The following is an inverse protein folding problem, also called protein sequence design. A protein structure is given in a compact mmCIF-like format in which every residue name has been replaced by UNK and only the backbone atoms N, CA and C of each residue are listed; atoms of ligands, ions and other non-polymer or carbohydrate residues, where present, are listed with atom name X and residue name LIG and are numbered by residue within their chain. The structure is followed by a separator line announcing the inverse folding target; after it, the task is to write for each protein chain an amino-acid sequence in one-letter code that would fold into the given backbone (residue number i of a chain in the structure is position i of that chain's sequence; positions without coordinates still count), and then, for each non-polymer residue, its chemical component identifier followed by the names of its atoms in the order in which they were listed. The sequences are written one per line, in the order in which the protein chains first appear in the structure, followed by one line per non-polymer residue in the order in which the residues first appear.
data_IF_484093720378
#
_entry.id   IF_484093720378
#
_cell.length_a   1.000
_cell.length_b   1.000
_cell.length_c   1.000
_cell.angle_alpha   90.00
_cell.angle_beta   90.00
_cell.angle_gamma   90.00
#
_symmetry.space_group_name_H-M   'P 1'
#
loop_
_entity.id
_entity.type
_entity.pdbx_description
1 polymer ?
#
# COMPACT_ATOMS: atom_id res chain seq x y z
N UNK A 1 0.08 -32.09 -36.12
CA UNK A 1 -0.67 -32.03 -35.73
C UNK A 1 -0.33 -31.74 -34.25
N UNK A 2 0.06 -32.36 -33.60
CA UNK A 2 0.67 -32.41 -31.92
C UNK A 2 1.61 -30.99 -31.52
N UNK A 3 2.39 -30.41 -32.47
CA UNK A 3 3.35 -29.59 -32.32
C UNK A 3 2.75 -28.25 -32.34
N UNK A 4 1.55 -28.16 -33.34
CA UNK A 4 1.09 -26.77 -33.49
C UNK A 4 -0.32 -26.80 -31.90
N UNK A 5 -0.73 -27.87 -31.60
CA UNK A 5 -1.16 -28.02 -30.63
C UNK A 5 -0.85 -27.47 -29.15
N UNK A 6 0.34 -28.01 -28.96
CA UNK A 6 1.41 -27.56 -27.76
C UNK A 6 1.81 -26.62 -28.13
N UNK A 7 2.23 -25.84 -29.15
CA UNK A 7 2.87 -24.67 -29.69
C UNK A 7 1.58 -23.65 -28.77
N UNK A 8 0.21 -23.60 -29.44
CA UNK A 8 -0.82 -23.35 -29.06
C UNK A 8 -1.17 -23.50 -27.55
N UNK A 9 -0.63 -24.58 -26.75
CA UNK A 9 -1.00 -24.39 -25.80
C UNK A 9 0.24 -23.44 -24.64
N UNK A 10 1.19 -23.56 -25.26
CA UNK A 10 2.35 -23.21 -24.66
C UNK A 10 1.48 -21.34 -24.26
N UNK A 11 1.06 -20.73 -25.51
CA UNK A 11 0.78 -19.85 -25.55
C UNK A 11 -0.32 -18.84 -25.12
N UNK A 12 -0.99 -19.84 -24.25
CA UNK A 12 -2.48 -19.96 -23.29
C UNK A 12 -1.28 -19.55 -21.87
N UNK A 13 -2.41 -18.30 -21.52
CA UNK A 13 -2.32 -18.15 -19.80
C UNK A 13 -3.78 -17.98 -19.16
N UNK A 14 -3.69 -17.75 -18.11
CA UNK A 14 -5.20 -17.94 -16.98
C UNK A 14 -6.26 -19.17 -17.48
N UNK A 15 -7.30 -18.48 -16.93
CA UNK A 15 -8.56 -19.61 -16.82
C UNK A 15 -8.33 -20.41 -18.57
N UNK A 16 -7.81 -20.14 -19.04
CA UNK A 16 -7.74 -21.21 -20.80
C UNK A 16 -7.25 -21.96 -20.94
N UNK A 17 -6.07 -21.29 -20.24
CA UNK A 17 -4.76 -22.43 -19.84
C UNK A 17 -5.05 -23.33 -19.14
N UNK A 18 -5.75 -23.22 -17.74
CA UNK A 18 -6.68 -24.15 -16.95
C UNK A 18 -7.27 -25.18 -17.59
N UNK A 19 -8.17 -24.90 -18.61
CA UNK A 19 -9.18 -25.62 -19.31
C UNK A 19 -8.60 -26.50 -19.76
N UNK A 20 -7.61 -26.25 -20.84
CA UNK A 20 -6.58 -27.00 -21.96
C UNK A 20 -6.08 -27.44 -21.02
N UNK A 21 -5.72 -27.44 -20.16
CA UNK A 21 -4.70 -28.68 -18.90
C UNK A 21 -5.62 -29.51 -18.79
N UNK A 22 -6.74 -29.67 -18.25
CA UNK A 22 -7.89 -30.64 -17.98
C UNK A 22 -8.32 -31.37 -18.99
N UNK A 23 -8.83 -31.12 -20.12
CA UNK A 23 -8.56 -31.88 -21.24
C UNK A 23 -7.58 -32.63 -21.81
N UNK A 24 -6.48 -32.09 -21.76
CA UNK A 24 -5.19 -32.64 -22.26
C UNK A 24 -4.77 -33.81 -20.88
N UNK A 25 -4.69 -33.35 -19.69
CA UNK A 25 -4.92 -34.44 -18.71
C UNK A 25 -5.92 -35.94 -18.78
N UNK A 26 -7.49 -35.59 -19.05
CA UNK A 26 -7.85 -36.51 -19.40
C UNK A 26 -7.44 -37.61 -20.46
N UNK A 27 -7.17 -36.52 -21.91
CA UNK A 27 -6.42 -37.35 -22.81
C UNK A 27 -5.37 -38.66 -22.58
N UNK A 28 -4.17 -37.79 -21.55
CA UNK A 28 -3.42 -38.30 -21.26
C UNK A 28 -3.48 -39.87 -20.28
N UNK A 29 -4.43 -39.34 -19.21
CA UNK A 29 -5.24 -40.94 -18.67
C UNK A 29 -5.27 -41.65 -19.27
N UNK A 30 -6.51 -41.43 -20.60
CA UNK A 30 -7.02 -42.59 -21.08
C UNK A 30 -5.99 -43.07 -21.81
N UNK A 31 -4.78 -42.41 -22.58
CA UNK A 31 -3.93 -42.81 -23.06
C UNK A 31 -2.99 -43.70 -22.51
N UNK A 32 -2.58 -43.32 -21.08
CA UNK A 32 -1.90 -44.00 -20.53
C UNK A 32 -2.58 -45.68 -19.93
N UNK A 33 -3.62 -45.49 -20.01
CA UNK A 33 -5.09 -46.73 -19.71
C UNK A 33 -4.78 -47.45 -20.82
N UNK A 34 -4.75 -47.55 -22.09
CA UNK A 34 -4.85 -47.57 -23.25
C UNK A 34 -3.12 -48.38 -23.22
N UNK A 35 -2.54 -47.88 -22.70
CA UNK A 35 -0.95 -48.64 -22.80
C UNK A 35 -0.73 -49.73 -21.65
N UNK A 36 -0.84 -49.50 -19.95
CA UNK A 36 -1.13 -50.31 -19.45
C UNK A 36 -2.25 -50.97 -18.65
N UNK A 37 -3.26 -50.59 -19.28
CA UNK A 37 -4.17 -51.69 -18.81
C UNK A 37 -5.22 -50.97 -17.40
N UNK A 38 -6.32 -51.69 -17.29
CA UNK A 38 -7.04 -51.37 -15.60
C UNK A 38 -6.39 -51.29 -14.45
N UNK A 39 -6.11 -52.54 -14.55
CA UNK A 39 -5.31 -52.84 -13.38
C UNK A 39 -3.89 -52.54 -13.22
N UNK A 40 -3.36 -51.84 -13.88
CA UNK A 40 -2.09 -50.24 -12.99
C UNK A 40 -2.26 -49.56 -13.31
N UNK A 41 -3.79 -49.05 -14.07
CA UNK A 41 -4.83 -47.12 -13.68
C UNK A 41 -4.58 -47.58 -12.10
N UNK A 42 -5.61 -49.04 -11.66
CA UNK A 42 -6.33 -49.31 -10.54
C UNK A 42 -5.06 -49.27 -9.37
N UNK A 43 -3.68 -49.73 -9.45
CA UNK A 43 -2.92 -49.56 -8.98
C UNK A 43 -2.57 -48.28 -8.36
N UNK A 44 -2.18 -47.39 -9.20
CA UNK A 44 -1.65 -45.91 -9.34
C UNK A 44 -2.79 -45.20 -8.93
N UNK A 45 -3.86 -45.47 -8.91
CA UNK A 45 -5.13 -44.45 -8.18
C UNK A 45 -5.34 -45.03 -6.72
N UNK A 46 -4.87 -46.15 -6.17
CA UNK A 46 -4.58 -46.71 -4.92
C UNK A 46 -3.04 -46.36 -4.26
N UNK A 47 -2.62 -45.92 -5.04
CA UNK A 47 -1.34 -44.98 -4.37
C UNK A 47 -1.25 -43.97 -4.08
N UNK A 48 -2.32 -43.39 -5.36
CA UNK A 48 -2.64 -42.12 -5.40
C UNK A 48 -3.76 -41.65 -3.78
N UNK A 49 -4.58 -42.32 -3.63
CA UNK A 49 -5.77 -42.40 -2.81
C UNK A 49 -5.03 -42.91 -1.01
N UNK A 50 -3.53 -43.39 -1.04
CA UNK A 50 -3.12 -43.33 0.09
C UNK A 50 -1.77 -42.48 0.20
N UNK A 51 -1.82 -40.81 -0.11
CA UNK A 51 -0.87 -40.50 -0.19
C UNK A 51 0.38 -40.50 -0.09
N UNK A 52 0.39 -41.03 -1.61
CA UNK A 52 2.03 -41.81 -1.81
C UNK A 52 2.33 -40.35 -2.78
N UNK A 53 2.99 -39.98 -2.86
CA UNK A 53 4.22 -38.65 -3.26
C UNK A 53 4.16 -38.54 -4.75
N UNK A 54 4.24 -37.48 -5.42
CA UNK A 54 3.92 -37.22 -6.79
C UNK A 54 5.22 -38.34 -7.64
N UNK A 55 6.37 -37.75 -7.18
CA UNK A 55 7.61 -38.47 -7.16
C UNK A 55 7.64 -39.90 -7.86
N UNK A 56 7.17 -40.33 -6.57
CA UNK A 56 7.22 -42.12 -6.18
C UNK A 56 5.95 -42.23 -7.37
N UNK A 57 4.78 -41.56 -7.85
CA UNK A 57 3.97 -41.76 -8.52
C UNK A 57 4.14 -41.84 -9.92
N UNK A 58 5.36 -40.68 -10.31
CA UNK A 58 5.94 -40.73 -11.80
C UNK A 58 6.68 -42.08 -11.81
N UNK A 59 7.78 -41.98 -10.82
CA UNK A 59 8.91 -43.37 -10.60
C UNK A 59 8.11 -44.69 -10.68
N UNK A 60 6.67 -44.76 -10.50
CA UNK A 60 5.87 -45.96 -10.86
C UNK A 60 5.06 -45.54 -12.47
N UNK A 61 5.12 -44.81 -12.79
CA UNK A 61 4.58 -44.81 -14.65
C UNK A 61 5.34 -44.99 -15.23
N UNK A 62 7.00 -44.37 -14.72
CA UNK A 62 7.98 -44.99 -15.69
C UNK A 62 8.48 -46.28 -15.45
N UNK A 63 8.39 -46.95 -14.44
CA UNK A 63 8.71 -48.45 -14.35
C UNK A 63 7.52 -49.33 -15.04
N UNK A 64 6.44 -48.92 -15.35
CA UNK A 64 4.84 -49.28 -15.85
C UNK A 64 5.35 -49.18 -17.30
N UNK A 65 5.89 -48.08 -18.04
CA UNK A 65 6.01 -47.77 -19.02
C UNK A 65 7.25 -48.54 -19.66
N UNK A 66 8.51 -48.89 -19.44
CA UNK A 66 9.53 -49.66 -19.20
C UNK A 66 9.09 -51.54 -19.55
N UNK A 67 7.83 -51.93 -19.04
CA UNK A 67 7.94 -52.96 -18.98
C UNK A 67 6.64 -53.17 -19.96
N UNK A 68 6.31 -51.88 -21.01
CA UNK A 68 5.65 -52.37 -22.05
C UNK A 68 6.50 -52.82 -23.37
N UNK A 69 6.14 -54.11 -23.87
CA UNK A 69 6.68 -54.82 -24.75
C UNK A 69 6.10 -54.61 -26.09
N UNK A 70 4.99 -54.55 -26.49
CA UNK A 70 3.82 -54.21 -27.28
C UNK A 70 4.38 -52.90 -28.25
N UNK A 71 4.77 -52.99 -29.10
CA UNK A 71 5.66 -52.11 -30.35
C UNK A 71 4.59 -50.77 -30.59
N UNK A 72 3.24 -51.05 -31.21
CA UNK A 72 2.22 -50.05 -31.51
C UNK A 72 2.15 -48.88 -29.93
N UNK A 73 2.32 -49.81 -28.87
CA UNK A 73 1.98 -49.20 -27.38
C UNK A 73 3.51 -48.56 -27.38
N UNK A 74 4.27 -49.06 -27.21
CA UNK A 74 5.85 -48.50 -27.40
C UNK A 74 5.75 -46.98 -28.51
N UNK A 75 4.95 -46.89 -29.66
CA UNK A 75 4.90 -45.44 -30.58
C UNK A 75 4.35 -44.71 -29.71
N UNK A 76 3.38 -45.02 -29.23
CA UNK A 76 2.43 -44.18 -28.37
C UNK A 76 2.99 -43.89 -27.13
N UNK A 77 3.99 -44.12 -26.70
CA UNK A 77 5.16 -43.94 -25.19
C UNK A 77 5.78 -43.33 -25.78
N UNK A 78 6.60 -43.31 -27.10
CA UNK A 78 7.62 -42.46 -27.24
C UNK A 78 6.83 -40.61 -28.39
N UNK A 79 6.02 -41.19 -29.15
CA UNK A 79 5.05 -39.72 -29.71
C UNK A 79 4.29 -39.21 -28.16
N UNK A 80 3.72 -39.62 -27.48
CA UNK A 80 2.77 -38.81 -26.73
C UNK A 80 3.83 -38.55 -25.24
N UNK A 81 4.69 -39.27 -24.51
CA UNK A 81 5.02 -39.64 -23.54
C UNK A 81 5.83 -38.18 -23.13
N UNK A 82 6.31 -37.74 -23.82
CA UNK A 82 7.13 -36.03 -23.62
C UNK A 82 5.86 -35.10 -23.21
N UNK A 83 5.00 -35.03 -24.12
CA UNK A 83 4.20 -33.98 -24.14
C UNK A 83 3.20 -34.44 -23.21
N UNK A 84 2.84 -35.58 -22.81
CA UNK A 84 1.70 -35.86 -21.60
C UNK A 84 3.03 -35.52 -20.01
N UNK A 85 3.88 -35.94 -19.84
CA UNK A 85 5.44 -35.57 -18.54
C UNK A 85 5.05 -34.48 -18.66
N UNK A 86 5.21 -33.34 -19.64
CA UNK A 86 5.28 -31.82 -19.52
C UNK A 86 3.86 -31.19 -18.72
N UNK A 87 2.85 -32.09 -19.68
CA UNK A 87 1.54 -31.20 -19.15
C UNK A 87 1.47 -32.19 -17.48
N UNK A 88 1.27 -32.70 -17.22
CA UNK A 88 1.61 -33.66 -15.46
C UNK A 88 2.48 -32.59 -14.71
N UNK A 89 4.05 -32.55 -15.58
CA UNK A 89 5.14 -31.71 -14.66
C UNK A 89 4.63 -30.33 -14.61
N UNK A 90 3.81 -29.97 -15.83
CA UNK A 90 3.50 -28.15 -15.62
C UNK A 90 1.80 -28.41 -14.29
N UNK A 91 1.50 -29.57 -14.08
CA UNK A 91 0.90 -29.50 -12.93
C UNK A 91 1.75 -29.72 -11.56
N UNK A 92 2.37 -30.53 -11.62
CA UNK A 92 3.66 -30.53 -10.66
C UNK A 92 3.82 -28.99 -10.17
N UNK A 93 4.78 -28.18 -11.20
CA UNK A 93 4.63 -26.68 -11.51
C UNK A 93 3.79 -26.27 -11.16
N UNK A 94 2.45 -26.37 -10.72
CA UNK A 94 1.01 -25.65 -10.28
C UNK A 94 0.35 -26.08 -9.07
N UNK A 95 0.93 -27.19 -8.86
CA UNK A 95 0.06 -28.10 -6.97
C UNK A 95 1.53 -27.73 -6.08
N UNK A 96 2.61 -27.88 -7.05
CA UNK A 96 3.77 -27.22 -5.94
C UNK A 96 4.46 -25.66 -6.65
N UNK A 97 4.00 -25.35 -7.39
CA UNK A 97 3.50 -23.74 -7.60
C UNK A 97 2.54 -23.49 -6.81
N UNK A 98 3.11 -23.07 -5.41
CA UNK A 98 2.22 -21.71 -5.74
C UNK A 98 1.45 -20.79 -6.62
N UNK A 99 0.41 -20.86 -7.02
CA UNK A 99 -0.15 -20.07 -7.44
C UNK A 99 0.61 -18.55 -6.65
N UNK A 100 1.37 -17.80 -6.85
CA UNK A 100 2.50 -17.65 -6.41
C UNK A 100 1.65 -15.82 -6.02
N UNK A 101 1.34 -16.00 -4.53
CA UNK A 101 0.68 -14.73 -4.35
C UNK A 101 1.56 -13.50 -4.98
N UNK A 102 2.86 -13.74 -5.10
CA UNK A 102 3.26 -12.79 -6.17
C UNK A 102 3.54 -12.56 -7.77
N UNK A 103 2.14 -13.26 -8.32
CA UNK A 103 1.71 -12.73 -9.36
C UNK A 103 0.79 -12.75 -9.56
N UNK A 104 -0.04 -12.38 -7.79
CA UNK A 104 -1.17 -11.60 -8.21
C UNK A 104 -0.84 -9.92 -7.88
N UNK A 105 -2.15 -8.91 -8.37
CA UNK A 105 -1.46 -8.07 -8.30
C UNK A 105 -2.91 -7.22 -7.53
N UNK A 106 -2.36 -5.43 -6.84
CA UNK A 106 -3.56 -4.97 -6.40
C UNK A 106 -4.39 -6.07 -5.15
N UNK A 107 -5.94 -6.05 -5.40
CA UNK A 107 -6.87 -6.38 -4.74
C UNK A 107 -6.93 -7.77 -4.66
N UNK A 108 -7.09 -8.39 -5.76
CA UNK A 108 -6.83 -9.43 -5.74
C UNK A 108 -5.91 -10.29 -5.07
N UNK A 109 -4.99 -9.72 -4.52
CA UNK A 109 -3.77 -10.30 -4.04
C UNK A 109 -4.11 -9.85 -2.82
N UNK A 110 -4.77 -9.11 -2.68
CA UNK A 110 -5.33 -9.05 -0.69
C UNK A 110 -5.97 -9.57 -0.42
N UNK A 111 -7.38 -10.06 -1.15
CA UNK A 111 -8.62 -10.90 -1.02
C UNK A 111 -8.26 -12.30 -0.61
N UNK A 112 -7.54 -12.78 -1.69
CA UNK A 112 -6.66 -14.28 -1.64
C UNK A 112 -5.87 -14.25 -0.66
N UNK A 113 -4.90 -13.17 -0.02
CA UNK A 113 -4.05 -13.15 1.14
C UNK A 113 -4.82 -13.24 2.39
N UNK A 114 -5.88 -12.43 2.69
CA UNK A 114 -6.62 -12.63 3.65
C UNK A 114 -7.75 -13.94 3.68
N UNK A 115 -8.34 -14.37 2.36
CA UNK A 115 -9.07 -15.97 2.69
C UNK A 115 -8.31 -16.84 3.28
N UNK A 116 -6.73 -17.11 2.57
CA UNK A 116 -5.25 -17.80 3.46
C UNK A 116 -5.35 -17.37 4.79
N UNK A 117 -5.03 -16.82 5.00
CA UNK A 117 -5.08 -16.09 6.58
C UNK A 117 -5.90 -16.69 7.64
N UNK A 118 -7.31 -16.51 6.67
CA UNK A 118 -8.36 -17.21 7.57
C UNK A 118 -8.32 -18.71 7.97
N UNK A 119 -7.89 -18.94 6.46
CA UNK A 119 -8.00 -20.54 6.60
C UNK A 119 -6.25 -20.88 7.57
N UNK A 120 -5.39 -20.97 7.59
CA UNK A 120 -4.39 -20.54 8.55
C UNK A 120 -4.94 -20.41 10.34
N UNK A 121 -5.44 -19.66 10.19
CA UNK A 121 -6.38 -19.65 11.69
C UNK A 121 -7.27 -20.45 12.29
N UNK A 122 -7.91 -20.87 11.45
CA UNK A 122 -8.76 -21.79 11.66
C UNK A 122 -8.15 -23.48 12.04
N UNK A 123 -7.13 -23.65 11.10
CA UNK A 123 -6.17 -24.88 11.25
C UNK A 123 -5.17 -24.86 12.59
N UNK A 124 -4.58 -23.69 12.56
CA UNK A 124 -3.20 -23.29 13.92
C UNK A 124 -4.73 -23.47 15.47
N UNK A 125 -5.95 -22.86 15.37
CA UNK A 125 -7.29 -23.18 16.41
C UNK A 125 -7.53 -24.69 16.31
N UNK A 126 -7.49 -25.59 15.27
CA UNK A 126 -7.45 -27.02 15.55
C UNK A 126 -6.67 -27.42 16.14
N UNK A 127 -5.16 -27.27 15.97
CA UNK A 127 -4.08 -27.57 16.43
C UNK A 127 -3.82 -27.49 18.19
N UNK A 128 -4.11 -26.16 18.30
CA UNK A 128 -3.67 -25.90 19.61
C UNK A 128 -4.53 -25.07 20.53
N UNK A 129 -6.14 -25.37 20.17
CA UNK A 129 -7.02 -25.03 21.13
C UNK A 129 -7.66 -23.36 21.43
N UNK A 130 -8.97 -23.75 21.50
CA UNK A 130 -9.57 -22.20 21.73
C UNK A 130 -8.30 -21.61 22.88
N UNK A 131 -8.07 -21.86 23.69
CA UNK A 131 -7.25 -21.35 24.86
C UNK A 131 -5.99 -20.91 24.47
N UNK A 132 -5.33 -21.43 23.96
CA UNK A 132 -3.61 -20.83 23.01
C UNK A 132 -4.29 -20.05 22.31
N UNK A 133 -5.31 -20.21 21.08
CA UNK A 133 -5.85 -18.80 20.44
C UNK A 133 -6.05 -17.49 20.74
N UNK A 134 -7.02 -17.55 22.26
CA UNK A 134 -7.03 -16.33 23.10
C UNK A 134 -5.90 -15.77 23.90
N UNK A 135 -4.93 -16.52 24.28
CA UNK A 135 -3.47 -16.21 24.89
C UNK A 135 -2.73 -15.68 23.40
N UNK A 136 -2.58 -16.01 22.32
CA UNK A 136 -1.95 -15.58 20.95
C UNK A 136 -2.70 -13.68 20.69
N UNK A 137 -3.96 -13.72 20.98
CA UNK A 137 -4.78 -12.83 20.67
C UNK A 137 -4.39 -11.56 21.96
N UNK A 138 -4.60 -11.57 23.04
CA UNK A 138 -4.34 -10.95 23.90
C UNK A 138 -2.57 -10.46 23.67
N UNK A 139 -1.70 -11.19 23.12
CA UNK A 139 -0.24 -10.79 22.69
C UNK A 139 -0.37 -9.93 21.51
N UNK A 140 -1.37 -10.48 20.95
CA UNK A 140 -1.72 -9.34 19.57
C UNK A 140 -2.51 -8.09 20.22
N UNK A 141 -3.30 -8.34 20.54
CA UNK A 141 -4.04 -6.38 21.25
C UNK A 141 -3.12 -6.21 22.15
N UNK A 142 -1.96 -6.47 22.84
CA UNK A 142 -1.29 -6.17 23.90
C UNK A 142 -0.31 -5.70 23.09
N UNK A 143 0.41 -5.12 21.74
CA UNK A 143 1.05 -4.87 21.02
C UNK A 143 2.95 -5.66 20.95
N UNK A 144 2.10 -7.06 21.02
CA UNK A 144 3.40 -7.89 21.22
C UNK A 144 4.32 -8.10 19.72
N UNK A 145 5.54 -7.73 19.79
CA UNK A 145 6.10 -8.02 18.49
C UNK A 145 5.96 -9.22 17.55
N UNK A 146 5.34 -9.11 16.29
CA UNK A 146 5.12 -10.23 15.61
C UNK A 146 6.51 -11.59 15.21
N UNK A 147 7.34 -11.25 15.70
CA UNK A 147 8.57 -12.08 15.90
C UNK A 147 8.08 -13.02 16.87
N UNK A 148 7.61 -12.20 18.26
CA UNK A 148 7.07 -13.04 19.91
C UNK A 148 6.32 -13.46 19.24
N UNK A 149 5.23 -13.08 18.84
CA UNK A 149 4.36 -14.00 18.29
C UNK A 149 4.27 -15.50 17.52
N UNK A 150 5.38 -15.64 17.17
CA UNK A 150 5.71 -16.56 15.47
C UNK A 150 6.47 -17.43 16.97
N UNK A 151 7.29 -16.91 17.28
CA UNK A 151 8.15 -17.44 18.59
C UNK A 151 7.24 -18.31 19.50
N UNK A 152 6.25 -17.75 19.98
CA UNK A 152 5.42 -18.34 20.85
C UNK A 152 4.45 -19.43 19.81
N UNK A 153 3.95 -19.02 18.80
CA UNK A 153 3.22 -20.21 17.99
C UNK A 153 4.13 -21.59 17.68
N UNK A 154 5.45 -21.15 17.48
CA UNK A 154 6.52 -22.16 17.37
C UNK A 154 6.45 -22.91 18.69
N UNK A 155 6.65 -22.65 19.65
CA UNK A 155 6.63 -23.07 21.24
C UNK A 155 5.38 -23.73 21.27
N UNK A 156 4.49 -23.33 20.88
CA UNK A 156 2.72 -24.05 21.19
C UNK A 156 2.76 -25.10 20.18
N UNK A 157 3.48 -25.59 19.09
CA UNK A 157 3.43 -26.15 17.85
C UNK A 157 4.95 -27.33 18.17
N UNK A 158 5.66 -27.20 18.98
CA UNK A 158 6.62 -28.06 19.57
C UNK A 158 5.93 -29.14 20.56
N UNK A 159 5.32 -28.55 21.49
CA UNK A 159 4.49 -29.33 22.71
C UNK A 159 3.51 -30.29 22.03
N UNK A 160 2.83 -30.32 20.59
CA UNK A 160 2.24 -31.20 20.06
C UNK A 160 2.16 -32.40 19.87
N UNK A 161 1.79 -33.46 20.34
CA UNK A 161 2.45 -34.95 20.30
C UNK A 161 1.54 -35.79 19.81
N UNK A 162 0.02 -35.07 19.32
CA UNK A 162 -0.86 -35.92 18.09
C UNK A 162 -0.31 -36.02 17.02
N UNK A 163 -0.48 -36.89 16.61
CA UNK A 163 0.43 -37.35 15.02
C UNK A 163 -0.55 -36.89 14.12
N UNK A 164 -1.62 -37.28 13.87
CA UNK A 164 -2.48 -36.09 13.09
C UNK A 164 -2.66 -34.93 12.76
N UNK A 165 -2.51 -33.77 14.38
CA UNK A 165 -2.15 -32.50 14.03
C UNK A 165 -0.47 -32.32 13.91
N UNK A 166 0.43 -33.28 13.73
CA UNK A 166 1.70 -33.17 13.56
C UNK A 166 1.93 -33.07 12.12
N UNK A 167 1.12 -34.04 11.52
CA UNK A 167 1.02 -34.31 10.20
C UNK A 167 0.56 -32.79 9.67
N UNK A 168 -0.45 -32.21 9.86
CA UNK A 168 -0.81 -31.03 9.72
C UNK A 168 -0.06 -29.66 9.59
N UNK A 169 0.90 -29.54 10.84
CA UNK A 169 1.94 -28.94 10.95
C UNK A 169 2.39 -28.56 9.98
N UNK A 170 3.08 -30.41 9.15
CA UNK A 170 4.59 -30.34 8.32
C UNK A 170 4.14 -30.14 6.82
N UNK A 171 2.15 -30.53 6.86
CA UNK A 171 1.90 -30.08 5.43
C UNK A 171 1.80 -28.70 5.27
N UNK A 172 1.17 -28.22 6.11
CA UNK A 172 0.64 -26.50 5.61
C UNK A 172 1.63 -25.41 6.78
N UNK A 173 2.20 -25.67 7.84
CA UNK A 173 3.35 -24.90 8.83
C UNK A 173 3.92 -24.10 7.73
N UNK A 174 4.71 -24.54 7.12
CA UNK A 174 5.58 -23.74 5.75
C UNK A 174 5.15 -22.47 5.00
N UNK A 175 3.53 -23.09 4.34
CA UNK A 175 2.90 -21.99 3.62
C UNK A 175 2.45 -20.90 4.72
N UNK A 176 1.76 -21.06 5.53
CA UNK A 176 1.22 -20.32 6.83
C UNK A 176 2.02 -19.61 7.27
N UNK A 177 3.60 -20.00 7.71
CA UNK A 177 4.82 -19.04 8.29
C UNK A 177 5.18 -18.03 6.91
N UNK A 178 4.47 -18.46 5.53
CA UNK A 178 4.79 -17.70 4.51
C UNK A 178 3.67 -16.84 4.52
N UNK A 179 2.51 -17.05 4.07
CA UNK A 179 1.50 -16.20 4.36
C UNK A 179 1.56 -14.96 5.54
N UNK A 180 1.90 -15.37 6.54
CA UNK A 180 2.14 -14.52 7.85
C UNK A 180 3.52 -13.68 7.65
N UNK A 181 4.26 -14.21 7.21
CA UNK A 181 6.04 -13.79 6.80
C UNK A 181 5.78 -12.71 5.56
N UNK A 182 4.70 -12.49 4.61
CA UNK A 182 4.71 -11.71 3.50
C UNK A 182 4.09 -10.87 4.19
N UNK A 183 2.92 -11.10 5.25
CA UNK A 183 2.82 -9.57 6.21
C UNK A 183 4.04 -9.34 6.73
N UNK A 184 5.25 -9.48 6.59
CA UNK A 184 6.75 -9.08 7.64
C UNK A 184 7.33 -8.12 6.56
N UNK A 185 7.04 -8.30 5.60
CA UNK A 185 7.44 -7.74 4.40
C UNK A 185 6.50 -6.34 4.18
N UNK A 186 5.49 -6.37 4.54
CA UNK A 186 4.41 -5.53 4.47
C UNK A 186 3.41 -4.84 5.85
N UNK A 187 4.03 -5.31 6.91
CA UNK A 187 4.07 -4.86 8.55
C UNK A 187 5.32 -4.22 8.89
N UNK A 188 6.19 -4.72 8.61
CA UNK A 188 7.40 -3.57 7.99
C UNK A 188 7.33 -2.69 7.17
N UNK A 189 5.98 -2.12 7.06
CA UNK A 189 6.00 -1.17 5.90
C UNK A 189 6.12 -0.05 6.86
N UNK A 190 7.46 0.28 6.85
CA UNK A 190 8.04 1.18 6.67
C UNK A 190 7.08 1.44 4.94
N UNK A 191 6.25 2.24 5.22
CA UNK A 191 5.46 2.24 3.67
C UNK A 191 6.22 2.65 2.97
N UNK A 192 5.98 1.16 1.58
CA UNK A 192 6.45 1.43 0.48
C UNK A 192 6.49 2.84 -0.34
N UNK A 193 7.73 2.89 -0.58
CA UNK A 193 8.35 3.86 -1.54
C UNK A 193 7.17 4.30 -2.46
N UNK A 194 7.24 3.49 -3.11
CA UNK A 194 5.63 3.18 -4.40
C UNK A 194 4.68 3.47 -3.91
N UNK A 195 3.91 3.53 -2.35
CA UNK A 195 3.02 3.89 -1.78
C UNK A 195 2.64 5.60 -1.11
N UNK A 196 4.21 5.82 -0.72
CA UNK A 196 4.40 7.21 -0.78
C UNK A 196 4.43 8.03 -2.46
N UNK A 197 4.66 7.54 -3.30
CA UNK A 197 4.48 7.88 -4.89
C UNK A 197 3.34 8.08 -5.38
N UNK A 198 2.76 7.35 -4.90
CA UNK A 198 1.09 7.23 -5.42
C UNK A 198 0.81 8.37 -4.53
N UNK A 199 0.83 8.85 -3.05
CA UNK A 199 -0.23 9.69 -2.33
C UNK A 199 0.74 10.52 -1.98
N UNK A 200 1.61 10.94 -0.94
CA UNK A 200 1.83 11.88 -0.65
C UNK A 200 3.22 12.39 -1.48
N UNK A 201 3.89 12.00 -2.09
CA UNK A 201 4.90 12.41 -3.27
C UNK A 201 4.62 12.22 -4.35
N UNK A 202 2.94 12.15 -4.66
CA UNK A 202 2.57 12.39 -6.17
C UNK A 202 2.77 13.11 -7.17
N UNK A 203 3.39 14.11 -6.43
CA UNK A 203 4.02 15.50 -7.68
C UNK A 203 5.60 15.09 -7.51
N UNK A 204 6.20 14.12 -7.35
CA UNK A 204 7.52 14.17 -8.04
C UNK A 204 7.41 13.33 -9.42
N UNK A 205 8.31 14.10 -10.32
CA UNK A 205 7.85 13.47 -11.54
C UNK A 205 8.81 11.75 -11.60
N UNK A 206 8.42 11.42 -12.78
CA UNK A 206 8.58 9.85 -12.83
C UNK A 206 10.06 10.04 -13.00
N UNK A 207 11.17 10.74 -13.39
CA UNK A 207 12.41 11.09 -13.01
C UNK A 207 12.74 10.92 -11.47
N UNK A 208 12.32 11.49 -11.00
CA UNK A 208 12.44 11.83 -9.25
C UNK A 208 12.45 10.61 -8.64
N UNK A 209 11.26 9.94 -9.28
CA UNK A 209 10.83 9.29 -8.27
C UNK A 209 11.86 7.68 -8.23
N UNK A 210 12.27 7.72 -10.05
CA UNK A 210 12.98 6.69 -9.88
C UNK A 210 14.70 6.84 -9.56
N UNK A 211 15.06 8.16 -9.50
CA UNK A 211 16.45 8.85 -8.76
C UNK A 211 16.46 8.07 -7.46
N UNK A 212 15.02 8.13 -6.58
CA UNK A 212 14.98 7.79 -5.20
C UNK A 212 14.56 6.24 -4.77
N UNK A 213 14.24 5.80 -5.89
CA UNK A 213 14.49 4.23 -6.35
C UNK A 213 15.47 3.79 -6.13
N UNK A 214 16.17 4.21 -6.69
CA UNK A 214 17.68 4.38 -7.12
C UNK A 214 18.70 3.76 -5.89
N UNK A 215 18.67 5.59 -5.30
CA UNK A 215 18.80 5.58 -3.83
C UNK A 215 18.70 4.44 -3.14
N UNK A 216 17.10 3.48 -2.72
CA UNK A 216 16.91 2.53 -1.77
C UNK A 216 17.61 1.17 -2.26
N UNK A 217 17.84 0.98 -3.75
CA UNK A 217 18.21 0.16 -4.16
C UNK A 217 19.92 -0.10 -3.87
N UNK A 218 20.61 0.92 -3.94
CA UNK A 218 22.09 1.65 -3.45
C UNK A 218 22.34 1.51 -2.01
N UNK A 219 21.52 0.95 -1.59
CA UNK A 219 21.20 0.87 0.20
C UNK A 219 21.26 2.75 1.07
N UNK A 220 21.17 3.70 0.82
CA UNK A 220 21.49 4.87 1.05
C UNK A 220 20.89 4.60 1.88
N UNK A 221 21.12 5.40 3.38
CA UNK A 221 20.61 5.82 4.37
C UNK A 221 18.92 7.09 3.78
N UNK A 222 17.86 6.36 4.71
CA UNK A 222 16.25 7.01 4.76
C UNK A 222 16.77 8.53 4.66
N UNK A 223 17.35 9.01 5.60
CA UNK A 223 17.58 10.32 5.71
C UNK A 223 17.93 11.23 4.61
N UNK A 224 18.70 10.11 3.46
CA UNK A 224 19.61 10.95 2.50
C UNK A 224 18.18 11.20 1.54
N UNK A 225 17.39 9.88 1.30
CA UNK A 225 16.36 9.75 0.52
C UNK A 225 15.10 10.94 0.75
N UNK A 226 15.12 11.18 2.20
CA UNK A 226 14.27 12.29 2.74
C UNK A 226 14.90 13.75 2.39
N UNK A 227 16.15 14.01 2.49
CA UNK A 227 16.62 15.16 2.09
C UNK A 227 16.33 15.59 0.50
N UNK A 228 16.32 14.80 -0.17
CA UNK A 228 17.17 14.53 -1.89
C UNK A 228 14.85 15.42 -2.12
N UNK A 229 14.41 14.21 -1.63
CA UNK A 229 12.83 14.73 -1.65
C UNK A 229 12.33 16.05 -1.32
N UNK A 230 13.05 16.46 0.03
CA UNK A 230 12.71 18.19 0.16
C UNK A 230 13.87 18.60 -0.67
N UNK A 231 14.57 18.48 -1.00
CA UNK A 231 15.82 19.58 -2.36
C UNK A 231 14.53 19.58 -3.30
N UNK A 232 13.93 18.51 -3.91
CA UNK A 232 12.68 18.96 -5.02
C UNK A 232 11.77 19.97 -4.32
N UNK A 233 11.25 19.54 -3.59
CA UNK A 233 10.30 20.20 -2.65
C UNK A 233 10.68 22.09 -2.81
N UNK A 234 11.80 22.17 -2.49
CA UNK A 234 12.51 23.35 -1.85
C UNK A 234 12.69 24.23 -3.84
N UNK A 235 12.85 23.71 -4.49
CA UNK A 235 13.18 23.85 -5.82
C UNK A 235 11.84 24.36 -6.26
N UNK A 236 10.53 23.90 -6.25
CA UNK A 236 9.49 24.43 -6.77
C UNK A 236 9.07 25.73 -6.23
N UNK A 237 8.04 26.09 -7.22
CA UNK A 237 7.50 27.54 -7.52
C UNK A 237 5.95 27.51 -7.88
N UNK A 238 5.09 28.48 -7.71
CA UNK A 238 3.90 28.61 -7.80
C UNK A 238 3.11 27.59 -7.65
N UNK A 239 2.06 26.92 -8.39
CA UNK A 239 0.92 26.16 -8.18
C UNK A 239 1.59 25.04 -7.69
N UNK A 240 2.47 24.11 -8.09
CA UNK A 240 3.22 23.21 -8.26
C UNK A 240 3.99 22.78 -6.82
N UNK A 241 4.74 23.63 -6.24
CA UNK A 241 4.71 24.26 -4.95
C UNK A 241 3.45 24.08 -3.95
N UNK A 242 2.55 24.89 -4.56
CA UNK A 242 1.35 24.43 -3.47
C UNK A 242 0.64 23.28 -3.09
N UNK A 243 0.19 22.63 -4.82
CA UNK A 243 0.18 21.29 -4.72
C UNK A 243 1.08 20.09 -4.09
N UNK A 244 2.31 20.05 -4.16
CA UNK A 244 3.03 19.34 -3.28
C UNK A 244 2.99 20.07 -1.95
N UNK A 245 2.86 20.61 -1.41
CA UNK A 245 2.81 21.54 0.23
C UNK A 245 1.12 20.79 0.87
N UNK A 246 0.05 20.98 -0.17
CA UNK A 246 -1.06 19.63 0.26
C UNK A 246 -0.96 18.73 0.58
N UNK A 247 0.06 18.12 -0.33
CA UNK A 247 0.49 16.66 -0.51
C UNK A 247 1.35 15.85 0.91
N UNK A 248 2.38 16.74 0.94
CA UNK A 248 2.94 16.92 1.91
C UNK A 248 2.46 16.87 3.42
N UNK A 249 1.33 17.99 3.46
CA UNK A 249 0.67 17.91 4.78
C UNK A 249 0.20 17.09 4.96
N UNK A 250 -0.88 16.18 4.09
CA UNK A 250 -1.91 14.94 4.41
C UNK A 250 -0.68 14.14 4.76
N UNK A 251 0.19 13.35 4.34
CA UNK A 251 1.45 13.06 4.86
C UNK A 251 1.64 13.13 6.34
N UNK A 252 1.71 14.59 6.87
CA UNK A 252 2.31 15.16 8.05
C UNK A 252 1.16 14.82 8.62
N UNK A 253 -0.12 14.63 8.77
CA UNK A 253 -1.28 14.82 9.10
C UNK A 253 -1.69 13.39 9.40
N UNK A 254 -1.23 12.31 8.46
CA UNK A 254 -1.47 11.07 8.72
C UNK A 254 -0.10 10.61 9.96
N UNK A 255 0.16 11.29 9.68
CA UNK A 255 1.86 10.73 10.54
C UNK A 255 1.90 10.64 12.17
N UNK A 256 1.11 12.48 12.27
CA UNK A 256 0.87 12.81 13.26
C UNK A 256 -0.55 12.48 14.07
N UNK A 257 -1.19 11.47 13.37
CA UNK A 257 -2.65 10.68 13.29
C UNK A 257 -2.02 9.23 14.13
N UNK A 258 -0.72 8.60 13.51
CA UNK A 258 -0.41 7.33 13.77
C UNK A 258 0.39 7.67 14.93
N UNK A 259 0.74 8.67 15.54
CA UNK A 259 1.28 9.27 16.61
C UNK A 259 0.38 8.98 17.59
N UNK A 260 0.25 9.99 17.67
CA UNK A 260 -1.24 10.67 18.96
C UNK A 260 -2.52 10.32 19.08
N UNK A 261 -2.78 9.16 17.83
CA UNK A 261 -4.34 8.92 17.57
C UNK A 261 -5.50 9.34 17.27
N UNK A 262 -6.24 8.86 17.45
CA UNK A 262 -7.66 9.87 16.64
C UNK A 262 -8.20 10.44 17.49
N UNK A 263 -8.27 10.53 18.41
CA UNK A 263 -8.96 11.27 19.93
C UNK A 263 -8.24 12.53 19.95
N UNK A 264 -6.73 12.61 20.18
CA UNK A 264 -6.16 14.10 20.13
C UNK A 264 -6.00 14.67 18.35
N UNK A 265 -6.21 13.64 17.41
CA UNK A 265 -6.84 14.26 16.32
C UNK A 265 -8.18 15.18 16.03
N UNK A 266 -9.09 14.42 16.77
CA UNK A 266 -10.18 15.52 16.65
C UNK A 266 -10.16 16.20 17.92
N UNK A 267 -9.25 16.33 18.21
CA UNK A 267 -9.29 17.60 19.18
C UNK A 267 -8.23 18.62 18.81
N UNK A 268 -7.44 18.45 18.33
CA UNK A 268 -6.87 19.52 17.23
C UNK A 268 -7.92 20.04 16.15
N UNK A 269 -8.59 18.96 15.76
CA UNK A 269 -9.78 19.71 14.66
C UNK A 269 -10.72 20.58 15.43
N UNK A 270 -11.51 19.75 16.89
CA UNK A 270 -12.01 20.96 16.83
C UNK A 270 -12.08 22.49 17.14
N UNK A 271 -10.36 22.39 17.91
CA UNK A 271 -9.95 23.53 17.94
C UNK A 271 -9.89 24.21 16.95
N UNK A 272 -9.53 24.00 16.24
CA UNK A 272 -9.15 24.03 14.84
C UNK A 272 -10.34 25.47 14.03
N UNK A 273 -11.81 24.41 14.37
CA UNK A 273 -12.88 24.75 14.16
C UNK A 273 -12.96 26.11 14.80
N UNK A 274 -13.17 25.43 16.02
CA UNK A 274 -13.29 26.64 16.80
C UNK A 274 -12.62 28.00 16.86
N UNK A 275 -11.88 28.56 15.84
CA UNK A 275 -10.54 29.59 15.36
C UNK A 275 -9.63 29.78 16.18
N UNK A 276 -9.50 28.98 17.03
CA UNK A 276 -8.37 28.53 18.19
C UNK A 276 -6.47 29.49 16.86
N UNK A 277 -5.98 30.21 17.72
CA UNK A 277 -4.97 30.55 16.75
C UNK A 277 -4.13 29.89 16.72
N UNK A 278 -3.07 29.78 15.42
CA UNK A 278 -1.94 28.74 15.04
C UNK A 278 -1.17 28.39 15.85
N UNK A 279 -0.35 29.66 16.94
CA UNK A 279 0.50 29.31 17.90
C UNK A 279 0.01 28.30 18.75
N UNK A 280 -1.73 28.29 19.24
CA UNK A 280 -1.99 27.71 19.94
C UNK A 280 -1.91 26.34 19.53
N UNK A 281 -2.49 26.23 18.70
CA UNK A 281 -2.75 24.65 17.94
C UNK A 281 -0.81 24.21 17.61
N UNK A 282 0.23 24.91 17.32
CA UNK A 282 1.42 24.42 17.56
C UNK A 282 1.59 23.88 18.95
N UNK A 283 1.73 24.87 19.88
CA UNK A 283 1.72 24.88 21.33
C UNK A 283 0.86 23.05 21.44
N UNK A 284 -0.55 23.02 20.95
CA UNK A 284 -0.82 22.01 21.65
C UNK A 284 -0.42 20.79 20.94
N UNK A 285 -0.06 20.87 19.85
CA UNK A 285 0.66 19.19 19.62
C UNK A 285 1.77 19.47 19.74
N UNK A 286 3.03 20.28 19.78
CA UNK A 286 4.10 20.04 20.86
C UNK A 286 3.65 19.38 22.28
N UNK A 287 2.93 20.02 22.86
CA UNK A 287 2.53 19.50 24.41
C UNK A 287 1.74 18.06 23.91
N UNK A 288 1.29 17.54 22.77
CA UNK A 288 1.18 16.00 22.57
C UNK A 288 2.10 14.80 22.22
N UNK A 289 3.34 15.82 21.27
CA UNK A 289 4.64 15.25 21.19
C UNK A 289 5.05 14.64 21.99
N UNK A 290 5.60 15.99 23.14
CA UNK A 290 6.48 15.57 24.30
C UNK A 290 5.96 14.48 25.08
N UNK A 291 4.41 14.13 25.20
CA UNK A 291 3.59 12.99 26.38
C UNK A 291 3.67 11.36 25.44
N UNK A 292 4.52 11.57 24.27
CA UNK A 292 4.53 10.22 23.41
C UNK A 292 5.79 9.57 24.10
N UNK A 293 5.68 8.55 24.86
CA UNK A 293 6.30 7.39 25.73
C UNK A 293 6.88 6.43 24.74
N UNK A 294 6.56 6.21 23.59
CA UNK A 294 6.44 4.83 22.89
C UNK A 294 7.90 5.34 22.25
N UNK A 295 8.59 4.52 22.04
CA UNK A 295 10.39 4.56 21.73
C UNK A 295 9.89 4.89 19.73
N UNK A 296 9.34 3.67 18.72
CA UNK A 296 9.05 3.99 17.79
C UNK A 296 8.57 5.36 17.42
N UNK A 297 7.56 5.56 18.11
CA UNK A 297 6.65 7.07 17.92
C UNK A 297 7.90 8.33 18.22
N UNK A 298 8.67 7.92 19.06
CA UNK A 298 10.00 8.95 18.97
C UNK A 298 10.68 9.08 18.51
N UNK A 299 11.29 8.15 17.77
CA UNK A 299 11.86 8.04 16.27
C UNK A 299 11.19 8.86 15.22
N UNK A 300 9.95 8.44 15.20
CA UNK A 300 9.54 9.13 14.12
C UNK A 300 9.02 10.73 14.37
N UNK A 301 8.90 11.22 15.37
CA UNK A 301 8.97 12.23 15.27
C UNK A 301 10.31 13.28 15.39
N UNK A 302 11.19 12.59 16.16
CA UNK A 302 12.97 13.31 15.67
C UNK A 302 13.12 13.72 13.99
N UNK A 303 12.51 12.06 13.38
CA UNK A 303 12.72 11.77 11.87
C UNK A 303 11.86 12.86 10.93
N UNK A 304 10.54 12.68 11.40
CA UNK A 304 10.09 13.71 10.23
C UNK A 304 9.35 15.19 10.89
N UNK A 305 9.49 15.24 12.38
CA UNK A 305 9.23 16.50 12.71
C UNK A 305 9.49 17.64 12.38
N UNK A 306 10.79 17.82 12.09
CA UNK A 306 11.41 19.05 11.81
C UNK A 306 10.88 19.20 9.96
N UNK A 307 10.82 18.39 9.35
CA UNK A 307 9.98 18.44 7.65
C UNK A 307 8.73 18.75 7.52
N UNK A 308 7.78 18.16 8.58
CA UNK A 308 6.60 18.66 9.04
C UNK A 308 6.29 20.29 9.91
N UNK A 309 7.11 20.20 10.17
CA UNK A 309 7.07 22.17 11.03
C UNK A 309 7.30 22.73 9.91
N UNK A 310 8.61 22.25 8.76
CA UNK A 310 8.49 23.40 7.21
C UNK A 310 8.01 23.57 7.05
N UNK A 311 7.14 22.32 6.46
CA UNK A 311 5.39 22.35 5.57
C UNK A 311 4.68 23.13 5.71
N UNK A 312 4.45 22.88 7.11
CA UNK A 312 3.35 23.68 7.73
C UNK A 312 3.49 24.97 8.22
N UNK A 313 5.20 25.39 7.83
CA UNK A 313 5.55 27.29 8.44
C UNK A 313 5.42 27.84 7.35
N UNK A 314 5.80 27.03 5.99
CA UNK A 314 5.73 28.09 4.72
C UNK A 314 3.82 27.99 4.29
N UNK A 315 3.19 27.45 4.81
CA UNK A 315 1.96 27.92 4.73
C UNK A 315 1.77 29.29 5.56
N UNK A 316 2.06 29.31 7.00
CA UNK A 316 2.57 30.64 7.60
C UNK A 316 2.84 31.86 6.64
N UNK A 317 3.68 31.81 6.02
CA UNK A 317 4.50 32.90 5.43
C UNK A 317 3.44 32.98 3.71
N UNK A 318 3.10 31.79 3.66
CA UNK A 318 2.15 31.96 2.07
C UNK A 318 0.86 33.07 2.73
N UNK A 319 0.22 32.43 4.09
CA UNK A 319 -1.16 33.10 5.21
C UNK A 319 -1.22 34.10 5.06
N UNK A 320 0.58 34.62 5.52
CA UNK A 320 0.24 35.98 6.11
C UNK A 320 0.77 36.55 4.91
N UNK A 321 1.36 35.78 3.59
CA UNK A 321 0.95 36.78 1.95
C UNK A 321 -0.66 36.27 1.76
N UNK A 322 -1.33 35.94 2.49
CA UNK A 322 -2.96 36.44 2.12
C UNK A 322 -2.67 37.92 1.80
N UNK A 323 -2.77 37.95 0.73
CA UNK A 323 -2.57 39.72 -0.09
C UNK A 323 -2.41 41.00 1.21
N UNK A 324 -0.98 41.08 1.35
CA UNK A 324 -1.08 42.01 2.02
C UNK A 324 -2.00 43.38 2.05
N UNK A 325 -2.67 43.43 2.81
CA UNK A 325 -4.11 44.45 2.68
C UNK A 325 -3.15 45.96 1.88
N UNK A 326 -1.73 46.11 2.53
CA UNK A 326 -1.23 47.24 1.54
C UNK A 326 -0.65 46.31 0.35
N UNK A 327 -0.92 45.25 -0.20
CA UNK A 327 -0.58 45.04 -1.47
C UNK A 327 -1.58 45.24 -1.97
N UNK A 328 -2.97 45.39 -1.71
CA UNK A 328 -4.42 45.83 -2.53
C UNK A 328 -4.23 47.52 -2.26
N UNK A 329 -4.00 47.89 -1.66
CA UNK A 329 -3.74 49.45 -1.69
C UNK A 329 -2.91 49.77 -2.80
N UNK A 330 -1.74 48.92 -2.97
CA UNK A 330 -0.77 49.54 -3.89
C UNK A 330 -1.29 49.05 -5.58
N UNK A 331 -2.08 48.17 -5.46
CA UNK A 331 -2.47 48.30 -6.45
C UNK A 331 -4.15 48.05 -6.98
N UNK A 332 -5.10 47.30 -6.78
CA UNK A 332 -6.36 47.07 -6.99
C UNK A 332 -7.24 48.28 -5.66
N UNK A 333 -6.90 48.82 -4.99
CA UNK A 333 -7.11 50.17 -4.03
C UNK A 333 -6.34 51.27 -4.13
N UNK A 334 -5.57 51.28 -4.89
CA UNK A 334 -4.42 52.16 -5.32
C UNK A 334 -5.26 53.92 -4.94
N UNK A 335 -6.40 53.42 -5.70
CA UNK A 335 -7.18 54.75 -5.98
C UNK A 335 -8.03 55.23 -4.29
N UNK A 336 -7.57 54.67 -3.21
CA UNK A 336 -7.77 54.92 -1.69
C UNK A 336 -6.62 56.26 -1.62
N UNK A 337 -7.41 56.98 -0.78
CA UNK A 337 -6.14 58.06 0.06
C UNK A 337 -6.00 57.11 0.90
N UNK A 338 -4.21 57.85 1.66
CA UNK A 338 -3.76 57.15 2.75
C UNK A 338 -4.67 57.34 4.03
N UNK A 339 -5.60 57.98 4.23
CA UNK A 339 -6.09 58.33 5.49
C UNK A 339 -7.69 57.41 5.30
N UNK A 340 -7.85 57.13 3.84
CA UNK A 340 -8.95 55.75 4.09
C UNK A 340 -8.23 54.47 4.32
N UNK A 341 -7.27 54.26 3.72
CA UNK A 341 -6.27 53.32 3.75
C UNK A 341 -5.86 52.87 5.47
N UNK A 342 -5.62 54.10 6.30
CA UNK A 342 -5.23 53.65 7.51
C UNK A 342 -6.58 53.61 8.64
N UNK A 343 -7.68 54.08 7.54
CA UNK A 343 -8.63 53.84 8.82
C UNK A 343 -9.31 52.32 8.20
N UNK A 344 -9.24 51.56 7.17
CA UNK A 344 -9.22 50.16 7.11
C UNK A 344 -8.18 49.06 7.83
N UNK A 345 -7.21 49.97 7.84
CA UNK A 345 -5.93 49.41 8.41
C UNK A 345 -6.78 49.16 10.23
N UNK A 346 -6.92 50.29 10.64
CA UNK A 346 -7.49 50.24 11.91
C UNK A 346 -8.69 49.45 12.62
N UNK A 347 -9.69 49.13 11.04
CA UNK A 347 -10.15 48.21 11.19
C UNK A 347 -10.35 46.90 11.31
N UNK A 348 -9.10 46.52 10.57
CA UNK A 348 -8.40 44.98 10.37
C UNK A 348 -7.68 44.70 11.75
N UNK A 349 -6.91 45.74 12.67
CA UNK A 349 -6.41 45.78 13.71
C UNK A 349 -7.27 45.46 15.27
N UNK A 350 -8.78 45.82 14.85
CA UNK A 350 -9.48 46.42 15.77
C UNK A 350 -10.61 44.81 15.48
N UNK A 351 -10.00 43.72 14.05
CA UNK A 351 -10.15 42.34 14.42
C UNK A 351 -11.83 42.44 14.07
N UNK A 352 -12.55 43.78 13.50
CA UNK A 352 -13.48 43.54 12.60
C UNK A 352 -13.69 43.12 11.20
N UNK A 353 -14.69 42.10 11.01
CA UNK A 353 -15.79 41.23 9.88
C UNK A 353 -15.09 41.56 8.52
N UNK A 354 -14.49 41.03 7.40
CA UNK A 354 -14.20 41.37 6.12
C UNK A 354 -14.89 41.94 5.31
N UNK A 355 -16.67 41.63 5.94
CA UNK A 355 -17.76 41.96 5.05
C UNK A 355 -18.06 43.82 5.47
N UNK A 356 -17.42 43.84 6.63
CA UNK A 356 -17.82 45.14 7.20
C UNK A 356 -17.05 46.26 6.92
N UNK A 357 -15.44 45.83 6.09
CA UNK A 357 -14.54 46.36 5.69
C UNK A 357 -14.44 46.52 4.34
N UNK A 358 -14.98 45.37 3.64
CA UNK A 358 -15.14 45.11 2.31
C UNK A 358 -16.40 46.65 1.99
N UNK A 359 -17.71 46.90 3.23
CA UNK A 359 -18.74 47.49 2.93
C UNK A 359 -18.30 49.06 3.16
N UNK A 360 -17.49 48.84 4.08
CA UNK A 360 -16.19 50.50 4.03
C UNK A 360 -15.85 50.99 3.03
N UNK A 361 -14.89 50.33 1.85
CA UNK A 361 -14.66 50.06 0.93
C UNK A 361 -15.47 50.92 -0.74
N UNK A 362 -16.45 50.01 -0.20
CA UNK A 362 -17.92 50.05 -1.34
C UNK A 362 -17.93 51.72 -1.20
N UNK A 363 -18.45 52.13 -0.13
CA UNK A 363 -18.67 53.27 0.74
C UNK A 363 -17.92 54.50 -0.21
N UNK A 364 -16.58 54.23 0.44
CA UNK A 364 -15.88 54.98 -0.86
C UNK A 364 -15.41 55.46 -2.17
N UNK A 365 -15.58 54.35 -2.78
CA UNK A 365 -16.34 53.94 -3.92
C UNK A 365 -17.21 54.49 -4.46
N UNK A 366 -18.74 54.70 -3.95
CA UNK A 366 -19.53 55.09 -4.12
C UNK A 366 -19.21 56.51 -4.05
N UNK A 367 -18.66 57.11 -3.01
CA UNK A 367 -18.50 59.17 -2.89
C UNK A 367 -17.15 59.38 -4.24
N UNK A 368 -16.90 58.20 -4.88
CA UNK A 368 -16.37 59.13 -6.19
C UNK A 368 -16.94 59.41 -7.15
N UNK A 369 -16.84 60.46 -8.31
CA UNK A 369 -17.59 61.05 -9.16
C UNK A 369 -15.92 61.40 -10.34
N UNK A 370 -16.60 61.52 -11.37
CA UNK A 370 -15.51 61.92 -12.17
C UNK A 370 -14.72 60.74 -12.82
N UNK A 371 -13.15 61.11 -13.06
CA UNK A 371 -12.30 60.60 -13.17
C UNK A 371 -12.01 59.48 -12.82
N UNK A 372 -11.96 59.82 -11.25
CA UNK A 372 -11.46 58.92 -10.11
C UNK A 372 -12.32 57.80 -9.93
N UNK A 373 -13.60 57.88 -10.29
CA UNK A 373 -14.53 56.46 -10.43
C UNK A 373 -13.95 55.82 -11.56
N UNK A 374 -14.04 56.41 -12.14
CA UNK A 374 -13.25 55.57 -14.30
C UNK A 374 -12.19 54.77 -13.46
N UNK A 375 -11.10 55.11 -13.29
CA UNK A 375 -9.98 54.94 -12.79
C UNK A 375 -9.96 54.16 -11.68
N UNK A 376 -11.05 54.15 -10.54
CA UNK A 376 -11.45 52.88 -9.66
C UNK A 376 -11.65 52.01 -9.93
N UNK A 377 -12.85 51.97 -11.01
CA UNK A 377 -13.36 50.95 -11.66
C UNK A 377 -12.81 49.85 -12.32
N UNK A 378 -11.73 50.62 -12.96
CA UNK A 378 -10.85 49.76 -13.83
C UNK A 378 -10.09 48.93 -12.81
N UNK A 379 -9.50 49.65 -12.14
CA UNK A 379 -8.35 48.94 -11.26
C UNK A 379 -9.46 47.70 -10.10
N UNK A 380 -10.37 47.95 -9.89
CA UNK A 380 -11.25 47.10 -9.23
C UNK A 380 -11.60 45.88 -10.26
N UNK A 381 -12.18 45.97 -11.73
CA UNK A 381 -12.11 44.95 -12.27
C UNK A 381 -10.88 44.40 -12.87
N UNK A 382 -9.85 45.05 -12.48
CA UNK A 382 -8.65 44.22 -12.92
C UNK A 382 -8.75 42.84 -11.78
N UNK A 383 -8.74 43.43 -10.55
CA UNK A 383 -8.53 42.49 -9.45
C UNK A 383 -9.78 41.47 -9.16
N UNK A 384 -10.81 41.60 -10.07
CA UNK A 384 -12.06 40.55 -9.99
C UNK A 384 -11.51 39.61 -10.69
N UNK A 385 -10.74 39.67 -11.96
CA UNK A 385 -10.39 39.12 -13.22
C UNK A 385 -9.02 37.79 -12.68
N UNK A 386 -8.57 38.41 -11.49
CA UNK A 386 -7.78 36.91 -10.66
C UNK A 386 -7.93 36.32 -9.44
N UNK A 387 -9.05 36.21 -9.44
CA UNK A 387 -10.57 35.57 -8.11
C UNK A 387 -10.88 34.16 -8.45
#
# INVERSE_FOLDING_TARGET
MQKKIFDYYESLTGDEKKEASEKLREGCRALLKQIVGDEKMAELKQMKDSGVGIEELIAKVDHMLEHVTDEPKKEKIQEYGPACRKIYGDRHKRDHHEHNLDDLTGDEKKEASEKLREGCRALLKQIVGDEKMAELKQMKDSGVGIEELIAKVDHMLEHVTDEPKKEKIQEYGPACRKIYGDRHKRDHHEHNLDEYFRTHLSWLTDIQKDEIRKMKEEGKPKADMQKKIFDYYESLTGDEKKEASEKLREGCRALLKQIVGDEKMAELKQMKDSGVGIEELIAKVDHMLEHVTDEPKKEKIQEYGPACRKIYGDRHKRDHHEHNLDEYFRTHLSWLTDIQKDEIRKMKEEGKPKADMQKKIFDYYESLTGDEKKEASEKLREGCAHC
#
